data_IF_475773759892
#
_entry.id   IF_475773759892
#
_cell.length_a   1.000
_cell.length_b   1.000
_cell.length_c   1.000
_cell.angle_alpha   90.00
_cell.angle_beta   90.00
_cell.angle_gamma   90.00
#
_symmetry.space_group_name_H-M   'P 1'
#
loop_
_entity.id
_entity.type
_entity.pdbx_description
1 polymer ?
#
# COMPACT_ATOMS: atom_id res chain seq x y z
N UNK A 1 26.76 -22.06 20.82
CA UNK A 1 26.41 -22.10 19.74
C UNK A 1 25.36 -21.48 18.88
N UNK A 2 24.11 -21.92 19.93
CA UNK A 2 22.61 -21.53 19.32
C UNK A 2 22.60 -19.91 19.53
N UNK A 3 22.81 -20.05 20.52
CA UNK A 3 23.15 -18.01 20.58
C UNK A 3 23.32 -17.24 19.61
N UNK A 4 24.68 -17.65 18.49
CA UNK A 4 24.76 -17.20 17.37
C UNK A 4 24.01 -17.49 16.13
N UNK A 5 23.58 -18.21 16.55
CA UNK A 5 22.13 -18.17 14.94
C UNK A 5 21.08 -17.73 15.55
N UNK A 6 21.10 -18.09 16.63
CA UNK A 6 19.37 -16.78 16.85
C UNK A 6 19.55 -15.47 16.72
N UNK A 7 21.39 -15.16 16.79
CA UNK A 7 21.18 -13.62 17.04
C UNK A 7 21.28 -12.98 15.61
N UNK A 8 21.67 -14.32 14.43
CA UNK A 8 21.79 -13.42 12.73
C UNK A 8 20.57 -13.77 12.50
N UNK A 9 19.67 -14.98 13.09
CA UNK A 9 17.98 -14.86 12.84
C UNK A 9 17.12 -13.55 13.51
N UNK A 10 17.40 -13.08 14.22
CA UNK A 10 16.71 -11.90 14.82
C UNK A 10 17.26 -10.37 14.08
N UNK A 11 18.88 -10.42 13.86
CA UNK A 11 18.94 -9.83 13.04
C UNK A 11 18.21 -9.11 11.45
N UNK A 12 17.69 -10.14 10.88
CA UNK A 12 16.91 -9.74 9.77
C UNK A 12 15.48 -10.55 9.32
N UNK A 13 14.49 -10.07 8.97
CA UNK A 13 13.74 -10.85 8.67
C UNK A 13 13.76 -11.87 7.21
N UNK A 14 15.25 -12.27 6.79
CA UNK A 14 15.46 -13.26 6.00
C UNK A 14 15.17 -14.39 6.69
N UNK A 15 14.57 -15.71 6.09
CA UNK A 15 14.55 -17.11 6.25
C UNK A 15 15.67 -17.68 6.57
N UNK A 16 16.71 -17.29 7.53
CA UNK A 16 17.75 -17.81 7.55
C UNK A 16 17.79 -19.53 8.67
N UNK A 17 18.53 -20.02 8.71
CA UNK A 17 18.79 -20.96 9.62
C UNK A 17 17.87 -22.23 9.97
N UNK A 18 16.95 -22.16 8.15
CA UNK A 18 16.13 -22.96 8.36
C UNK A 18 16.17 -24.58 8.16
N UNK A 19 17.70 -25.05 8.14
CA UNK A 19 17.98 -26.17 8.00
C UNK A 19 18.07 -26.59 6.49
N UNK A 20 18.54 -28.17 6.00
CA UNK A 20 18.04 -28.78 5.21
C UNK A 20 17.42 -29.97 5.19
N UNK A 21 17.27 -30.97 3.99
CA UNK A 21 16.85 -32.11 4.25
C UNK A 21 17.69 -32.75 2.92
N UNK A 22 18.89 -33.02 3.28
CA UNK A 22 19.80 -33.54 1.52
C UNK A 22 20.25 -31.84 0.99
N UNK A 23 20.30 -32.06 -0.25
CA UNK A 23 19.56 -30.72 -0.90
C UNK A 23 18.71 -29.59 -0.94
N UNK A 24 17.27 -30.19 -0.03
CA UNK A 24 16.60 -29.80 -0.13
C UNK A 24 15.89 -29.17 0.90
N UNK A 25 14.98 -28.18 1.53
CA UNK A 25 14.57 -27.37 2.66
C UNK A 25 13.84 -28.71 3.16
N UNK A 26 13.74 -28.51 4.98
CA UNK A 26 13.28 -29.33 5.97
C UNK A 26 11.05 -28.90 5.36
N UNK A 27 10.17 -29.79 5.41
CA UNK A 27 9.05 -30.00 5.68
C UNK A 27 8.60 -28.56 5.68
N UNK A 28 9.11 -28.25 6.83
CA UNK A 28 8.29 -27.45 7.99
C UNK A 28 8.79 -26.02 6.85
N UNK A 29 10.21 -25.57 6.83
CA UNK A 29 10.03 -24.23 5.95
C UNK A 29 9.55 -24.16 4.95
N UNK A 30 9.27 -25.25 3.74
CA UNK A 30 8.69 -24.96 3.00
C UNK A 30 7.22 -24.91 2.68
N UNK A 31 6.58 -25.73 3.98
CA UNK A 31 4.87 -25.53 4.46
C UNK A 31 4.69 -23.69 4.84
N UNK A 32 5.52 -23.42 5.43
CA UNK A 32 5.59 -22.13 5.66
C UNK A 32 5.88 -20.91 4.74
N UNK A 33 6.91 -21.31 3.79
CA UNK A 33 6.58 -20.85 2.54
C UNK A 33 5.42 -20.88 1.79
N UNK A 34 5.03 -21.73 1.15
CA UNK A 34 3.92 -21.83 0.74
C UNK A 34 2.96 -21.37 1.59
N UNK A 35 2.38 -21.40 2.44
CA UNK A 35 1.63 -20.59 3.52
C UNK A 35 1.35 -18.39 3.50
N UNK A 36 3.13 -18.55 3.57
CA UNK A 36 3.49 -17.07 3.26
C UNK A 36 2.90 -16.84 1.90
N UNK A 37 3.24 -17.71 0.88
CA UNK A 37 2.77 -17.17 -1.03
C UNK A 37 1.71 -17.12 -1.30
N UNK A 38 0.82 -18.34 -0.06
CA UNK A 38 -1.05 -17.87 -0.40
C UNK A 38 -1.42 -16.56 -0.22
N UNK A 39 -0.88 -16.01 1.12
CA UNK A 39 -1.50 -14.45 1.12
C UNK A 39 -0.73 -13.47 0.89
N UNK A 40 0.55 -13.61 0.57
CA UNK A 40 1.09 -12.52 -0.70
C UNK A 40 -0.19 -13.12 -1.78
N UNK A 41 -0.55 -13.87 -1.92
CA UNK A 41 -1.03 -13.62 -3.59
C UNK A 41 -2.62 -13.05 -3.53
N UNK A 42 -3.29 -13.52 -1.80
CA UNK A 42 -4.14 -13.06 -1.84
C UNK A 42 -4.36 -10.90 -1.26
N UNK A 43 -2.97 -11.06 -0.86
CA UNK A 43 -2.64 -9.41 -1.06
C UNK A 43 -3.12 -8.42 -2.07
N UNK A 44 -2.33 -9.07 -3.17
CA UNK A 44 -2.49 -8.73 -4.61
C UNK A 44 -3.88 -8.09 -4.95
N UNK A 45 -4.76 -8.75 -4.95
CA UNK A 45 -6.46 -9.05 -5.07
C UNK A 45 -7.03 -8.71 -4.03
N UNK A 46 -6.50 -7.90 -2.58
CA UNK A 46 -7.37 -7.54 -1.70
C UNK A 46 -7.46 -5.49 -2.07
N UNK A 47 -8.35 -5.02 -1.78
CA UNK A 47 -8.38 -3.86 -1.94
C UNK A 47 -9.23 -3.16 -0.33
N UNK A 48 -8.33 -1.46 -0.82
CA UNK A 48 -8.93 -1.01 0.62
C UNK A 48 -10.24 -1.19 1.07
N UNK A 49 -10.82 -1.10 2.70
CA UNK A 49 -11.96 -0.97 2.73
C UNK A 49 -12.52 0.43 3.03
N UNK A 50 -13.99 1.00 2.99
CA UNK A 50 -14.61 2.10 2.95
C UNK A 50 -14.18 3.11 4.12
N UNK A 51 -14.22 2.11 5.31
CA UNK A 51 -14.32 2.61 6.40
C UNK A 51 -12.84 2.85 7.03
N UNK A 52 -11.70 2.46 6.36
CA UNK A 52 -10.23 3.29 6.14
C UNK A 52 -10.37 4.50 5.23
N UNK A 53 -10.88 4.60 4.46
CA UNK A 53 -10.89 5.78 3.87
C UNK A 53 -11.73 6.79 4.54
N UNK A 54 -12.50 6.48 5.06
CA UNK A 54 -13.49 7.21 6.25
C UNK A 54 -12.75 7.81 7.05
N UNK A 55 -12.23 7.11 7.71
CA UNK A 55 -11.00 7.15 9.13
C UNK A 55 -9.69 8.10 8.54
N UNK A 56 -9.53 7.89 7.87
CA UNK A 56 -8.28 8.65 7.04
C UNK A 56 -8.71 10.15 6.87
N UNK A 57 -10.66 10.21 5.91
CA UNK A 57 -10.51 11.93 5.72
C UNK A 57 -10.72 11.89 4.39
N UNK A 58 -10.30 10.87 3.55
CA UNK A 58 -10.12 11.04 2.23
C UNK A 58 -11.28 11.00 1.32
N UNK A 59 -11.52 11.60 0.42
CA UNK A 59 -12.41 11.01 -0.84
C UNK A 59 -11.91 10.23 -1.69
N UNK A 60 -12.75 9.48 -2.28
CA UNK A 60 -11.92 8.03 -3.21
C UNK A 60 -12.45 8.56 -5.12
N UNK A 61 -11.37 8.60 -5.80
CA UNK A 61 -11.73 8.56 -7.02
C UNK A 61 -10.96 7.28 -7.88
N UNK A 62 -11.34 6.88 -8.78
CA UNK A 62 -11.07 5.75 -9.37
C UNK A 62 -10.34 5.82 -10.75
N UNK A 63 -9.44 5.67 -11.37
CA UNK A 63 -8.67 5.39 -12.82
C UNK A 63 -9.71 4.93 -13.53
N UNK A 64 -9.02 4.79 -14.70
CA UNK A 64 -10.06 4.26 -15.98
C UNK A 64 -9.82 2.87 -16.10
N UNK A 65 -9.25 1.96 -15.00
CA UNK A 65 -9.96 0.54 -14.83
C UNK A 65 -11.68 0.12 -13.70
N UNK A 66 -11.79 -0.34 -14.15
CA UNK A 66 -13.15 -0.86 -13.95
C UNK A 66 -12.93 -1.89 -12.69
N UNK A 67 -11.86 -2.60 -12.68
CA UNK A 67 -11.56 -3.75 -11.60
C UNK A 67 -10.23 -3.76 -10.97
N UNK A 68 -10.27 -4.40 -10.41
CA UNK A 68 -8.60 -5.27 -10.12
C UNK A 68 -7.82 -5.92 -10.66
N UNK A 69 -8.37 -6.54 -12.18
CA UNK A 69 -7.66 -7.45 -12.68
C UNK A 69 -7.42 -6.05 -14.40
N UNK A 70 -8.35 -5.47 -14.64
CA UNK A 70 -7.79 -4.16 -15.37
C UNK A 70 -6.45 -3.95 -15.01
N UNK A 71 -6.65 -2.82 -13.30
CA UNK A 71 -5.52 -2.71 -12.90
C UNK A 71 -4.13 -3.36 -13.42
N UNK A 72 -4.52 -4.47 -12.71
CA UNK A 72 -3.10 -5.56 -13.22
C UNK A 72 -2.70 -5.95 -14.46
N UNK A 73 -3.58 -5.59 -14.99
CA UNK A 73 -2.80 -6.29 -16.66
C UNK A 73 -3.10 -4.62 -17.61
N UNK A 74 -4.01 -3.50 -17.51
CA UNK A 74 -3.54 -2.60 -18.11
C UNK A 74 -3.04 -0.94 -17.14
N UNK A 75 -1.77 -1.12 -17.38
CA UNK A 75 -1.15 -0.08 -16.33
C UNK A 75 -1.50 1.28 -17.50
N UNK A 76 -1.61 1.42 -18.67
CA UNK A 76 -1.45 2.37 -19.77
C UNK A 76 -3.50 2.47 -19.00
N UNK A 77 -4.34 2.10 -18.65
CA UNK A 77 -5.38 2.72 -17.94
C UNK A 77 -5.40 3.48 -16.64
N UNK A 78 -4.45 2.69 -15.43
CA UNK A 78 -4.18 2.74 -14.22
C UNK A 78 -3.42 4.38 -14.23
N UNK A 79 -3.15 4.81 -15.58
CA UNK A 79 -2.58 5.84 -15.23
C UNK A 79 -3.10 7.91 -15.70
N UNK A 80 -4.88 7.35 -15.65
CA UNK A 80 -5.73 7.99 -16.49
C UNK A 80 -7.10 7.99 -15.79
N UNK A 81 -7.40 9.36 -15.52
CA UNK A 81 -8.68 9.41 -15.30
C UNK A 81 -9.69 9.90 -16.24
N UNK A 82 -10.94 9.48 -16.86
CA UNK A 82 -11.84 9.41 -17.67
C UNK A 82 -12.16 10.69 -17.61
N UNK A 83 -13.24 11.64 -17.90
CA UNK A 83 -13.98 12.37 -18.20
C UNK A 83 -14.62 13.46 -16.89
N UNK A 84 -15.63 11.85 -16.27
CA UNK A 84 -16.41 12.12 -15.06
C UNK A 84 -15.49 12.18 -13.90
N UNK A 85 -14.34 11.58 -13.60
CA UNK A 85 -13.44 11.48 -12.40
C UNK A 85 -13.03 13.02 -12.16
N UNK A 86 -12.14 13.36 -13.77
CA UNK A 86 -11.79 14.37 -13.58
C UNK A 86 -12.71 15.87 -13.16
N UNK A 87 -13.93 15.77 -13.69
CA UNK A 87 -14.93 16.87 -12.86
C UNK A 87 -14.98 16.63 -11.77
N UNK A 88 -15.29 15.63 -11.38
CA UNK A 88 -15.47 15.31 -10.09
C UNK A 88 -14.33 15.81 -8.99
N UNK A 89 -12.99 15.86 -9.68
CA UNK A 89 -11.68 15.96 -8.87
C UNK A 89 -11.62 17.80 -8.75
N UNK A 90 -11.84 18.00 -10.29
CA UNK A 90 -11.92 20.06 -10.18
C UNK A 90 -13.45 20.32 -9.30
N UNK A 91 -14.24 19.45 -8.94
CA UNK A 91 -15.32 19.83 -8.15
C UNK A 91 -15.04 20.28 -6.80
N UNK A 92 -14.32 18.97 -6.08
CA UNK A 92 -14.07 18.36 -4.33
C UNK A 92 -12.68 19.04 -3.90
N UNK A 93 -11.28 18.66 -5.32
CA UNK A 93 -10.43 19.40 -4.86
C UNK A 93 -9.86 20.50 -4.71
N UNK A 94 -8.86 21.45 -3.62
CA UNK A 94 -8.81 22.22 -3.54
C UNK A 94 -7.42 22.90 -4.40
N UNK A 95 -7.64 24.16 -5.01
CA UNK A 95 -7.08 25.17 -6.02
C UNK A 95 -5.93 25.85 -5.01
N UNK A 96 -4.84 26.21 -6.43
CA UNK A 96 -3.33 27.22 -5.65
C UNK A 96 -3.06 26.65 -4.45
N UNK A 97 -2.88 25.64 -3.84
CA UNK A 97 -1.97 25.02 -2.65
C UNK A 97 -0.94 24.68 -3.33
N UNK A 98 0.16 24.86 -2.46
CA UNK A 98 1.58 24.54 -2.61
C UNK A 98 1.64 22.60 -3.12
N UNK A 99 0.69 22.62 -2.30
CA UNK A 99 1.64 20.63 -2.77
C UNK A 99 0.32 19.99 -2.74
N UNK A 100 -0.39 19.18 -3.02
CA UNK A 100 -1.38 17.89 -3.40
C UNK A 100 -0.86 17.02 -2.66
N UNK A 101 -1.71 16.29 -1.87
CA UNK A 101 -1.40 14.66 -1.91
C UNK A 101 -2.79 13.68 -2.31
N UNK A 102 -2.16 12.85 -2.56
CA UNK A 102 -2.81 11.95 -2.76
C UNK A 102 -2.70 10.10 -2.30
N UNK A 103 -3.30 9.64 -2.25
CA UNK A 103 -2.89 8.04 -1.67
C UNK A 103 -3.38 6.94 -2.96
N UNK A 104 -2.77 5.96 -2.90
CA UNK A 104 -3.30 5.03 -3.85
C UNK A 104 -2.98 3.34 -3.42
N UNK A 105 -3.54 2.40 -3.83
CA UNK A 105 -3.29 1.18 -3.26
C UNK A 105 -2.52 0.49 -3.82
N UNK A 106 -2.66 0.65 -5.08
CA UNK A 106 -1.57 0.07 -6.01
C UNK A 106 -1.77 -1.43 -6.03
N UNK A 107 -0.11 -2.00 -6.25
CA UNK A 107 -0.07 -3.51 -5.96
C UNK A 107 -0.73 -4.11 -4.46
N UNK A 108 -0.81 -2.79 -3.62
CA UNK A 108 -0.79 -3.57 -2.12
C UNK A 108 -1.69 -2.90 -1.14
N UNK A 109 -3.08 -2.93 -1.13
CA UNK A 109 -3.89 -2.50 -0.31
C UNK A 109 -3.91 -2.26 1.32
N UNK A 110 -2.87 -3.59 1.87
CA UNK A 110 -2.70 -3.50 2.76
C UNK A 110 -1.61 -2.49 3.22
N UNK A 111 -1.09 -2.18 2.67
CA UNK A 111 0.27 -1.10 2.88
C UNK A 111 -0.95 0.35 3.32
N UNK A 112 -2.09 0.55 2.69
CA UNK A 112 -2.92 1.79 2.95
C UNK A 112 -2.97 1.67 4.05
N UNK A 113 -3.82 0.87 4.73
CA UNK A 113 -4.34 0.89 6.14
C UNK A 113 -3.32 1.11 7.02
N UNK A 114 -2.03 0.00 6.87
CA UNK A 114 -0.97 0.07 8.10
C UNK A 114 0.27 1.54 8.27
N UNK A 115 -0.18 2.33 6.99
CA UNK A 115 0.93 3.32 7.27
C UNK A 115 0.39 4.53 7.23
N UNK A 116 -0.80 4.37 6.25
CA UNK A 116 -1.37 6.10 5.80
C UNK A 116 -2.26 6.76 7.05
N UNK A 117 -2.37 5.97 8.11
CA UNK A 117 -3.66 6.46 9.08
C UNK A 117 -2.48 6.79 10.01
N UNK A 118 -0.95 6.74 10.17
CA UNK A 118 -0.09 7.69 11.18
C UNK A 118 0.89 8.30 10.40
N UNK A 119 0.77 8.05 9.00
CA UNK A 119 1.77 9.35 7.92
C UNK A 119 1.31 10.29 7.52
N UNK A 120 -0.21 10.27 7.06
CA UNK A 120 -0.90 11.21 6.62
C UNK A 120 -0.84 12.49 7.75
N UNK A 121 -1.27 12.54 9.00
CA UNK A 121 -1.11 13.61 9.99
C UNK A 121 -0.40 14.08 9.94
N UNK A 122 1.02 13.25 10.19
CA UNK A 122 2.50 14.18 10.61
C UNK A 122 3.09 14.77 9.48
N UNK A 123 2.60 13.79 8.28
CA UNK A 123 3.13 14.64 6.87
C UNK A 123 2.40 16.41 6.72
N UNK A 124 1.01 16.00 6.97
CA UNK A 124 0.08 17.44 6.69
C UNK A 124 0.69 18.32 7.86
N UNK A 125 0.86 17.75 9.28
CA UNK A 125 1.56 19.05 10.57
C UNK A 125 2.81 19.62 10.29
N UNK A 126 3.77 18.71 9.45
CA UNK A 126 5.23 19.29 9.02
C UNK A 126 5.16 20.52 7.75
N UNK A 127 3.89 20.40 6.98
CA UNK A 127 3.85 21.09 5.94
C UNK A 127 3.52 22.49 6.35
N UNK A 128 2.46 22.27 7.49
CA UNK A 128 1.98 23.14 7.62
C UNK A 128 2.57 24.37 8.52
N UNK A 129 3.18 23.54 9.63
CA UNK A 129 4.97 24.03 10.14
C UNK A 129 5.34 24.67 9.38
N UNK A 130 6.17 24.68 8.26
CA UNK A 130 6.65 25.31 7.31
C UNK A 130 6.09 26.69 6.58
N UNK A 131 4.59 26.41 6.89
CA UNK A 131 3.73 27.20 6.16
C UNK A 131 3.69 27.06 4.78
N UNK A 132 3.65 25.81 4.43
CA UNK A 132 3.06 25.28 3.23
C UNK A 132 1.73 25.01 3.35
N UNK A 133 0.93 25.10 1.94
CA UNK A 133 -0.81 25.01 1.75
C UNK A 133 -0.62 23.45 1.43
N UNK A 134 -1.57 22.97 1.65
CA UNK A 134 -1.87 21.44 1.37
C UNK A 134 -3.40 21.47 0.92
N UNK A 135 -3.34 21.03 0.05
CA UNK A 135 -4.44 20.60 -0.89
C UNK A 135 -5.29 19.22 -0.42
N UNK A 136 -6.78 19.39 -0.94
CA UNK A 136 -7.28 18.43 0.17
C UNK A 136 -7.07 16.78 -0.03
N UNK A 137 -6.53 16.16 0.82
CA UNK A 137 -5.63 14.67 -0.02
C UNK A 137 -7.26 14.31 -0.35
N UNK A 138 -7.11 13.15 -1.21
CA UNK A 138 -7.76 12.11 -1.97
C UNK A 138 -6.87 10.84 -1.97
N UNK A 139 -7.71 9.80 -2.45
CA UNK A 139 -7.55 8.30 -2.71
C UNK A 139 -8.08 7.84 -3.91
N UNK A 140 -6.70 7.54 -4.20
CA UNK A 140 -7.30 6.96 -6.16
C UNK A 140 -6.79 5.32 -6.27
#
# INVERSE_FOLDING_TARGET
MGDYFDSLRSATPARLEIGRAGSRYKTKAYLDFRAAHAAANDAVMSEVSKETLDDLGVFEVKTKCHDKYEMLTRPDYGRLFDEETKDFLLKNATYGDDVQIYCGDGLSAPSIKANVPNMLPILHLGLEEEGISVGKPFFV
#
